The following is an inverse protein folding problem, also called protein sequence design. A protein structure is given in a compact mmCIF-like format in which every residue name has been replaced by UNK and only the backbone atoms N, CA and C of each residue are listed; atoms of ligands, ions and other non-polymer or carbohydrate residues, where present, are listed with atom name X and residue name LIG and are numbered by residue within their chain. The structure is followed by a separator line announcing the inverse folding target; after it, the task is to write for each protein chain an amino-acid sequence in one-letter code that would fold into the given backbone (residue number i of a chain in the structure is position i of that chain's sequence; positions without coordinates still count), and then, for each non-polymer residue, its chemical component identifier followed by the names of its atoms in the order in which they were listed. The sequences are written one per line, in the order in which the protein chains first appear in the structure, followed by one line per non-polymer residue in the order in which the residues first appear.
data_IF_580918974463
#
_entry.id   IF_580918974463
#
_cell.length_a   1.000
_cell.length_b   1.000
_cell.length_c   1.000
_cell.angle_alpha   90.00
_cell.angle_beta   90.00
_cell.angle_gamma   90.00
#
_symmetry.space_group_name_H-M   'P 1'
#
loop_
_entity.id
_entity.type
_entity.pdbx_description
1 polymer ?
#
# COMPACT_ATOMS: atom_id res chain seq x y z
N UNK A 1 2.77 -14.45 14.86
CA UNK A 1 1.58 -13.91 14.04
C UNK A 1 0.94 -13.18 14.41
N UNK A 2 0.75 -11.61 13.72
CA UNK A 2 0.69 -10.64 13.87
C UNK A 2 -1.30 -10.59 13.60
N UNK A 3 -1.87 -9.91 14.54
CA UNK A 3 -3.37 -8.97 14.25
C UNK A 3 -3.28 -8.18 14.08
N UNK A 4 -4.68 -7.90 13.23
CA UNK A 4 -4.63 -6.30 13.11
C UNK A 4 -5.34 -5.38 14.00
N UNK A 5 -5.11 -4.31 13.93
CA UNK A 5 -5.13 -3.19 15.31
C UNK A 5 -6.75 -3.38 16.21
N UNK A 6 -7.41 -3.24 14.77
CA UNK A 6 -8.97 -3.27 14.98
C UNK A 6 -9.48 -4.52 15.31
N UNK A 7 -9.07 -5.61 14.69
CA UNK A 7 -9.54 -6.97 15.43
C UNK A 7 -8.74 -7.48 17.09
N UNK A 8 -7.31 -6.59 17.33
CA UNK A 8 -7.08 -6.76 18.62
C UNK A 8 -7.85 -5.86 19.51
N UNK A 9 -9.08 -4.94 19.13
CA UNK A 9 -10.09 -4.41 20.36
C UNK A 9 -10.60 -5.56 21.04
N UNK A 10 -11.23 -6.30 20.35
CA UNK A 10 -12.06 -7.34 20.74
C UNK A 10 -11.79 -8.53 21.49
N UNK A 11 -10.50 -8.61 21.89
CA UNK A 11 -9.47 -9.57 22.56
C UNK A 11 -9.08 -8.47 23.68
N UNK A 12 -8.60 -10.13 24.78
CA UNK A 12 -8.12 -9.93 26.66
C UNK A 12 -6.78 -8.84 25.83
N UNK A 13 -6.29 -7.90 27.08
CA UNK A 13 -5.19 -7.43 26.99
C UNK A 13 -3.49 -7.92 26.07
N UNK A 14 -3.36 -8.94 27.28
CA UNK A 14 -2.55 -9.69 26.70
C UNK A 14 -2.42 -10.23 25.18
N UNK A 15 -3.66 -10.16 24.64
CA UNK A 15 -3.64 -10.32 23.37
C UNK A 15 -2.42 -9.34 22.34
N UNK A 16 -2.68 -8.01 22.89
CA UNK A 16 -2.55 -6.55 22.52
C UNK A 16 -0.90 -6.48 22.35
N UNK A 17 -0.33 -6.76 23.60
CA UNK A 17 1.08 -6.61 23.51
C UNK A 17 1.75 -7.62 23.24
N UNK A 18 0.96 -8.93 23.03
CA UNK A 18 2.00 -9.89 22.36
C UNK A 18 1.73 -9.96 20.85
N UNK A 19 0.66 -9.50 20.02
CA UNK A 19 0.72 -9.36 18.70
C UNK A 19 -0.03 -8.04 17.75
N UNK A 20 0.18 -7.06 18.50
CA UNK A 20 -0.22 -5.97 17.78
C UNK A 20 1.68 -5.64 17.12
N UNK A 21 1.34 -5.35 16.22
CA UNK A 21 2.46 -4.69 15.41
C UNK A 21 3.37 -3.75 15.73
N UNK A 22 2.64 -2.93 16.44
CA UNK A 22 3.66 -1.68 17.23
C UNK A 22 4.24 -2.79 18.66
N UNK A 23 4.30 -3.42 18.86
CA UNK A 23 5.34 -4.13 19.99
C UNK A 23 6.30 -5.33 19.26
N UNK A 24 6.39 -5.24 17.51
CA UNK A 24 7.02 -6.18 17.21
C UNK A 24 8.34 -5.61 16.81
N UNK A 25 9.00 -6.77 17.10
CA UNK A 25 10.94 -6.37 17.30
C UNK A 25 11.00 -5.62 15.59
N UNK A 26 11.48 -4.31 15.39
CA UNK A 26 11.54 -4.10 13.54
C UNK A 26 10.99 -3.55 13.28
N UNK A 27 9.76 -3.82 13.70
CA UNK A 27 8.40 -2.85 13.14
C UNK A 27 8.41 -1.35 13.20
N UNK A 28 8.09 -0.55 12.13
CA UNK A 28 8.58 0.96 12.17
C UNK A 28 7.11 0.91 12.62
N UNK A 29 6.60 2.57 12.50
CA UNK A 29 5.96 3.36 12.56
C UNK A 29 5.28 3.23 10.85
N UNK A 30 4.40 2.16 11.07
CA UNK A 30 3.77 1.96 9.61
C UNK A 30 2.52 2.16 9.02
N UNK A 31 1.53 3.27 8.65
CA UNK A 31 0.61 3.59 8.29
C UNK A 31 -0.56 2.27 8.40
N UNK A 32 -0.21 1.55 7.49
CA UNK A 32 -1.31 0.08 7.44
C UNK A 32 -2.08 0.36 5.89
N UNK A 33 -2.03 1.81 5.16
CA UNK A 33 -3.23 1.95 4.34
C UNK A 33 -2.16 2.31 3.53
N UNK A 34 -0.51 1.81 3.26
CA UNK A 34 -0.11 2.17 1.81
C UNK A 34 -1.18 1.77 0.41
N UNK A 35 -1.59 0.94 0.68
CA UNK A 35 -2.65 0.02 -0.68
C UNK A 35 -3.54 1.17 -0.75
N UNK A 36 -4.16 2.17 0.02
CA UNK A 36 -5.61 2.60 -0.29
C UNK A 36 -5.14 4.02 -0.97
N UNK A 37 -3.73 4.64 -0.86
CA UNK A 37 -3.03 5.94 -1.04
C UNK A 37 -2.93 5.61 -2.37
N UNK A 38 -2.59 4.36 -3.05
CA UNK A 38 -2.07 4.35 -4.59
C UNK A 38 -3.31 4.09 -5.46
N UNK A 39 -4.79 4.24 -4.91
CA UNK A 39 -5.98 4.17 -5.67
C UNK A 39 -6.58 5.04 -6.27
N UNK A 40 -6.44 5.88 -5.32
CA UNK A 40 -6.56 7.63 -5.71
C UNK A 40 -5.48 7.84 -6.97
N UNK A 41 -4.38 7.86 -6.99
CA UNK A 41 -3.22 8.01 -8.27
C UNK A 41 -3.84 7.04 -9.15
N UNK A 42 -4.24 5.71 -9.15
CA UNK A 42 -4.41 5.27 -10.77
C UNK A 42 -5.14 5.34 -10.94
N UNK A 43 -6.77 5.80 -10.67
CA UNK A 43 -7.96 6.58 -10.73
C UNK A 43 -7.78 7.48 -11.87
N UNK A 44 -6.70 8.22 -11.52
CA UNK A 44 -6.22 9.48 -12.16
C UNK A 44 -6.06 9.44 -13.64
N UNK A 45 -5.07 8.14 -14.01
CA UNK A 45 -5.56 7.70 -15.52
C UNK A 45 -6.10 7.09 -16.20
N UNK A 46 -7.35 6.63 -15.61
CA UNK A 46 -8.24 6.09 -16.13
C UNK A 46 -9.13 6.94 -17.50
N UNK A 47 -9.00 8.47 -17.49
CA UNK A 47 -9.45 9.29 -18.42
C UNK A 47 -8.38 9.63 -19.42
N UNK A 48 -7.17 9.13 -20.05
CA UNK A 48 -6.06 9.00 -20.39
C UNK A 48 -6.57 7.69 -20.77
N UNK A 49 -6.77 6.84 -20.81
CA UNK A 49 -6.59 5.17 -21.02
C UNK A 49 -7.84 4.64 -21.29
N UNK A 50 -8.94 5.38 -21.30
CA UNK A 50 -10.20 4.99 -21.48
C UNK A 50 -10.66 4.70 -23.20
N UNK A 51 -9.87 5.68 -23.60
CA UNK A 51 -10.10 4.92 -25.23
C UNK A 51 -8.51 3.81 -26.37
N UNK A 52 -7.36 3.73 -25.80
CA UNK A 52 -6.38 3.32 -26.03
C UNK A 52 -7.13 1.50 -26.87
N UNK A 53 -6.42 0.86 -27.37
CA UNK A 53 -6.48 -0.12 -27.83
C UNK A 53 -5.49 -1.03 -26.62
N UNK A 54 -6.39 -2.21 -26.36
CA UNK A 54 -6.03 -3.30 -25.27
C UNK A 54 -4.53 -3.12 -25.63
N UNK A 55 -3.35 -3.54 -26.09
CA UNK A 55 -2.27 -3.52 -25.93
C UNK A 55 -1.43 -2.44 -24.92
N UNK A 56 -1.99 -1.07 -25.63
CA UNK A 56 -1.59 0.27 -25.41
C UNK A 56 -1.80 0.77 -24.14
N UNK A 57 -3.07 0.59 -23.65
CA UNK A 57 -3.71 0.49 -22.90
C UNK A 57 -2.87 -0.14 -21.41
N UNK A 58 -2.67 -1.68 -21.40
CA UNK A 58 -1.77 -2.49 -20.58
C UNK A 58 -0.60 -1.92 -20.32
N UNK A 59 0.43 -1.19 -21.50
CA UNK A 59 1.56 -0.78 -21.38
C UNK A 59 1.43 0.29 -20.69
N UNK A 60 0.42 1.32 -21.08
CA UNK A 60 0.30 2.24 -20.20
C UNK A 60 0.40 2.75 -19.01
N UNK A 61 -0.66 1.16 -18.15
CA UNK A 61 -1.05 1.40 -16.97
C UNK A 61 0.71 0.76 -16.64
N UNK A 62 1.19 -0.09 -16.93
CA UNK A 62 2.47 -0.60 -16.42
C UNK A 62 3.50 0.58 -16.16
N UNK A 63 3.87 1.53 -17.04
CA UNK A 63 4.32 2.69 -17.27
C UNK A 63 4.30 3.53 -16.10
N UNK A 64 2.32 3.81 -15.47
CA UNK A 64 2.54 4.39 -14.58
C UNK A 64 2.76 3.84 -13.16
N UNK A 65 2.64 2.41 -12.80
CA UNK A 65 2.99 1.67 -12.21
C UNK A 65 4.25 1.63 -11.69
N UNK A 66 5.26 1.21 -12.85
CA UNK A 66 6.76 1.85 -12.78
C UNK A 66 6.91 2.88 -12.40
N UNK A 67 6.77 3.86 -12.71
CA UNK A 67 7.48 4.97 -12.10
C UNK A 67 6.71 5.59 -10.89
N UNK A 68 5.76 4.66 -9.82
CA UNK A 68 5.19 4.93 -8.90
C UNK A 68 6.00 4.34 -8.40
N UNK A 69 6.43 3.03 -8.32
CA UNK A 69 7.63 1.91 -8.22
C UNK A 69 9.37 2.92 -7.96
N UNK A 70 9.40 3.63 -8.86
CA UNK A 70 10.42 3.86 -8.83
C UNK A 70 10.49 5.30 -8.08
N UNK A 71 9.30 5.80 -7.58
CA UNK A 71 9.44 7.23 -6.64
C UNK A 71 9.29 6.22 -5.43
N UNK A 72 8.96 5.51 -5.01
CA UNK A 72 9.02 4.84 -3.42
C UNK A 72 10.06 4.40 -3.29
N UNK A 73 10.87 3.62 -4.43
CA UNK A 73 12.85 3.34 -4.10
C UNK A 73 13.36 4.23 -4.19
N UNK A 74 13.14 6.00 -4.64
CA UNK A 74 13.80 6.79 -4.40
C UNK A 74 13.97 7.72 -2.98
N UNK A 75 12.36 7.85 -2.75
CA UNK A 75 11.92 8.02 -1.51
C UNK A 75 12.66 7.27 0.09
N UNK A 76 12.64 6.35 -0.04
CA UNK A 76 13.24 5.26 0.48
C UNK A 76 14.82 4.87 1.00
N UNK A 77 15.68 6.03 -0.42
CA UNK A 77 16.73 5.89 -0.35
C UNK A 77 17.52 7.30 0.27
N UNK A 78 16.44 8.28 0.64
CA UNK A 78 17.11 9.86 1.05
C UNK A 78 16.45 9.57 2.50
#
# INVERSE_FOLDING_TARGET
MLVPKMHLSGHKEDCRYRYLLNYQDGAGHLHGEGIEPTWAETKQSGGSTQHMNHGHHHDTINDFHNYWNWQKVRLMRE
#
